data_IF_834854317925
#
_entry.id   IF_834854317925
#
_cell.length_a   1.000
_cell.length_b   1.000
_cell.length_c   1.000
_cell.angle_alpha   90.00
_cell.angle_beta   90.00
_cell.angle_gamma   90.00
#
_symmetry.space_group_name_H-M   'P 1'
#
loop_
_entity.id
_entity.type
_entity.pdbx_description
1 polymer ?
#
# COMPACT_ATOMS: atom_id res chain seq x y z
N UNK A 1 20.31 6.61 36.19
CA UNK A 1 21.69 5.32 36.49
C UNK A 1 22.80 6.04 36.70
N UNK A 2 23.05 5.85 38.04
CA UNK A 2 24.37 6.87 38.44
C UNK A 2 25.86 6.31 37.69
N UNK A 3 26.42 7.64 38.13
CA UNK A 3 27.83 7.76 37.14
C UNK A 3 28.66 6.41 38.28
N UNK A 4 29.58 5.68 37.32
CA UNK A 4 30.33 4.65 37.92
C UNK A 4 31.27 5.71 38.43
N UNK A 5 31.81 5.41 39.63
CA UNK A 5 32.97 6.02 40.33
C UNK A 5 34.33 5.18 39.57
N UNK A 6 35.40 5.46 39.90
CA UNK A 6 36.61 5.27 38.63
C UNK A 6 37.34 3.69 39.26
N UNK A 7 36.69 3.21 40.01
CA UNK A 7 37.36 2.22 40.60
C UNK A 7 36.98 0.44 40.34
N UNK A 8 36.18 0.16 39.33
CA UNK A 8 35.30 -0.38 39.19
C UNK A 8 36.40 -1.17 37.95
N UNK A 9 37.11 -3.00 38.56
CA UNK A 9 37.75 -3.23 37.33
C UNK A 9 36.68 -3.72 36.28
N UNK A 10 37.08 -2.98 34.86
CA UNK A 10 36.57 -3.01 33.94
C UNK A 10 36.21 -4.61 33.53
N UNK A 11 34.92 -5.06 33.51
CA UNK A 11 34.76 -6.35 33.27
C UNK A 11 33.30 -6.15 31.95
N UNK A 12 33.61 -7.35 31.21
CA UNK A 12 32.44 -7.94 30.12
C UNK A 12 31.04 -8.20 30.41
N UNK A 13 30.29 -7.19 30.44
CA UNK A 13 28.63 -7.54 30.20
C UNK A 13 28.46 -8.53 29.18
N UNK A 14 28.16 -8.73 28.09
CA UNK A 14 27.71 -9.11 27.18
C UNK A 14 28.87 -9.29 25.97
N UNK A 15 28.44 -9.87 25.52
CA UNK A 15 29.61 -10.35 23.67
C UNK A 15 28.67 -11.46 22.96
N UNK A 16 28.86 -10.91 21.74
CA UNK A 16 27.60 -11.43 21.07
C UNK A 16 28.25 -11.17 19.47
N UNK A 17 27.70 -11.82 18.36
CA UNK A 17 27.67 -11.23 16.78
C UNK A 17 26.37 -10.42 16.61
N UNK A 18 26.78 -9.51 16.08
CA UNK A 18 25.77 -8.82 15.31
C UNK A 18 26.08 -8.16 14.14
N UNK A 19 25.03 -8.24 13.06
CA UNK A 19 25.14 -7.74 11.73
C UNK A 19 24.97 -6.00 11.34
N UNK A 20 26.05 -5.69 11.41
CA UNK A 20 26.18 -3.71 11.29
C UNK A 20 25.47 -3.53 10.19
N UNK A 21 23.88 -2.86 9.48
CA UNK A 21 23.18 -2.55 8.96
C UNK A 21 24.09 -1.50 8.13
N UNK A 22 24.43 -1.65 6.74
CA UNK A 22 25.25 -0.31 6.02
C UNK A 22 24.07 -0.20 5.38
N UNK A 23 23.45 -0.63 4.41
CA UNK A 23 22.60 -0.40 4.10
C UNK A 23 21.17 -1.46 3.77
N UNK A 24 19.97 -1.32 3.30
CA UNK A 24 19.07 -2.42 3.10
C UNK A 24 19.68 -3.50 2.27
N UNK A 25 20.19 -3.85 1.96
CA UNK A 25 20.82 -4.60 1.58
C UNK A 25 22.06 -5.61 1.50
N UNK A 26 23.06 -4.58 2.16
CA UNK A 26 24.21 -4.85 2.82
C UNK A 26 24.85 -4.88 4.08
N UNK A 27 24.97 -5.91 4.74
CA UNK A 27 25.51 -6.54 6.04
C UNK A 27 26.95 -6.29 6.25
N UNK A 28 27.55 -6.34 7.56
CA UNK A 28 29.09 -6.44 8.05
C UNK A 28 29.12 -6.83 9.28
N UNK A 29 29.21 -8.27 9.37
CA UNK A 29 29.81 -9.16 10.78
C UNK A 29 30.76 -8.29 11.58
N UNK A 30 29.67 -8.37 13.13
CA UNK A 30 30.67 -7.75 13.71
C UNK A 30 30.41 -8.65 15.59
N UNK A 31 31.24 -8.77 15.95
CA UNK A 31 31.71 -8.70 17.22
C UNK A 31 31.16 -7.14 18.15
N UNK A 32 30.08 -7.81 19.32
CA UNK A 32 30.07 -6.69 20.12
C UNK A 32 30.65 -6.96 21.43
N UNK A 33 31.12 -6.28 21.83
CA UNK A 33 32.13 -6.53 23.43
C UNK A 33 31.51 -5.43 24.01
N UNK A 34 30.01 -5.53 25.15
CA UNK A 34 29.64 -4.24 25.80
C UNK A 34 30.66 -4.67 27.42
N UNK A 35 30.81 -3.58 27.67
CA UNK A 35 31.38 -3.69 29.20
C UNK A 35 30.49 -2.44 29.80
N UNK A 36 30.70 -2.85 31.08
CA UNK A 36 30.52 -1.66 32.11
C UNK A 36 30.45 -0.22 31.55
N UNK A 37 31.70 -0.04 30.97
CA UNK A 37 32.06 1.55 30.80
C UNK A 37 31.97 1.91 28.99
N UNK A 38 32.33 0.83 28.68
CA UNK A 38 32.68 0.86 27.07
C UNK A 38 31.50 -0.59 25.90
N UNK A 39 31.24 0.00 24.90
CA UNK A 39 30.91 -1.01 23.83
C UNK A 39 32.03 -0.59 23.00
N UNK A 40 32.75 -2.11 22.48
CA UNK A 40 33.84 -2.27 21.52
C UNK A 40 33.00 -3.03 20.35
N UNK A 41 32.98 -2.13 18.74
CA UNK A 41 32.67 -2.74 18.01
C UNK A 41 33.82 -3.65 16.97
N UNK A 42 34.02 -4.92 17.31
CA UNK A 42 34.76 -5.17 16.51
C UNK A 42 34.39 -6.38 15.22
N UNK A 43 35.67 -6.88 14.35
CA UNK A 43 35.37 -7.51 13.39
C UNK A 43 36.27 -9.07 13.98
N UNK A 44 35.80 -10.30 14.12
CA UNK A 44 36.59 -11.25 13.91
C UNK A 44 37.92 -11.70 12.79
N UNK A 45 38.90 -12.06 13.05
CA UNK A 45 40.39 -11.75 12.30
C UNK A 45 40.35 -13.58 11.54
N UNK A 46 39.63 -14.61 12.34
CA UNK A 46 40.15 -16.00 11.23
C UNK A 46 38.06 -16.45 10.95
N UNK A 47 38.44 -17.16 9.89
CA UNK A 47 37.32 -17.19 9.07
C UNK A 47 37.11 -18.91 9.71
N UNK A 48 37.24 -19.01 11.01
CA UNK A 48 36.33 -20.75 11.50
C UNK A 48 34.63 -20.56 11.70
N UNK A 49 34.60 -21.72 10.49
CA UNK A 49 32.97 -21.80 10.23
C UNK A 49 32.23 -21.89 11.81
N UNK A 50 32.60 -22.14 12.47
CA UNK A 50 31.59 -22.77 14.08
C UNK A 50 31.46 -22.20 14.42
N UNK A 51 31.10 -20.04 14.29
CA UNK A 51 30.37 -19.27 15.20
C UNK A 51 31.09 -18.94 16.74
N UNK A 52 32.05 -20.02 17.15
CA UNK A 52 32.28 -20.15 18.82
C UNK A 52 33.91 -18.94 18.82
N UNK A 53 33.23 -18.01 18.77
CA UNK A 53 34.64 -16.83 19.07
C UNK A 53 34.34 -16.76 20.68
N UNK A 54 35.83 -16.70 21.31
CA UNK A 54 35.82 -16.65 22.70
C UNK A 54 36.56 -15.03 23.02
N UNK A 55 36.15 -14.80 24.21
CA UNK A 55 37.34 -13.38 23.98
C UNK A 55 38.85 -13.73 23.96
N UNK A 56 39.43 -14.84 23.89
CA UNK A 56 41.07 -15.02 23.15
C UNK A 56 41.13 -15.12 22.13
N UNK A 57 39.90 -14.92 21.13
CA UNK A 57 40.22 -14.99 19.95
C UNK A 57 40.45 -14.07 19.41
N UNK A 58 41.24 -13.54 17.90
CA UNK A 58 41.64 -12.97 17.75
C UNK A 58 40.54 -11.77 16.85
N UNK A 59 40.99 -10.71 17.22
CA UNK A 59 39.26 -9.37 16.65
C UNK A 59 40.04 -8.01 16.19
N UNK A 60 39.94 -7.62 15.27
CA UNK A 60 40.22 -6.17 14.81
C UNK A 60 39.31 -5.21 15.41
N UNK A 61 39.50 -4.23 16.05
CA UNK A 61 38.90 -3.11 16.86
C UNK A 61 38.45 -2.46 15.46
N UNK A 62 37.33 -1.81 15.38
CA UNK A 62 36.46 -0.93 14.45
C UNK A 62 36.08 0.30 14.99
N UNK A 63 35.54 0.23 16.40
CA UNK A 63 35.17 1.18 17.28
C UNK A 63 35.44 0.81 19.04
N UNK A 64 35.74 1.47 19.51
CA UNK A 64 35.85 1.44 20.74
C UNK A 64 34.57 3.07 21.46
N UNK A 65 33.37 2.84 22.29
CA UNK A 65 32.72 3.60 22.23
C UNK A 65 32.22 3.91 23.75
N UNK A 66 32.29 5.09 24.53
CA UNK A 66 32.14 5.36 25.88
C UNK A 66 30.46 5.36 26.13
N UNK A 67 29.64 4.22 26.99
CA UNK A 67 28.47 4.36 27.01
C UNK A 67 27.94 5.85 27.61
N UNK A 68 28.17 6.28 28.77
CA UNK A 68 28.08 7.79 28.72
C UNK A 68 28.23 8.81 27.83
N UNK A 69 28.39 8.51 26.43
CA UNK A 69 28.00 9.36 25.29
C UNK A 69 27.10 8.42 24.29
N UNK A 70 26.52 7.53 24.47
CA UNK A 70 25.53 6.79 23.85
C UNK A 70 23.94 7.06 24.28
N UNK A 71 23.58 7.29 22.85
CA UNK A 71 22.02 7.34 22.76
C UNK A 71 21.29 6.05 21.85
N UNK A 72 20.67 5.02 22.83
CA UNK A 72 19.99 4.04 22.46
C UNK A 72 18.80 4.41 22.16
N UNK A 73 18.73 3.90 20.92
CA UNK A 73 16.78 3.34 20.43
C UNK A 73 16.77 1.70 19.63
N UNK A 74 15.94 1.27 20.17
CA UNK A 74 15.43 0.28 19.62
C UNK A 74 14.66 0.96 18.79
N UNK A 75 15.06 0.10 17.31
CA UNK A 75 14.46 0.72 15.69
C UNK A 75 13.49 0.72 15.65
N UNK A 76 12.17 0.15 16.20
CA UNK A 76 11.13 -0.54 15.99
C UNK A 76 10.04 0.28 16.89
N UNK A 77 10.75 0.87 18.36
CA UNK A 77 9.64 1.66 19.74
C UNK A 77 9.03 2.81 18.86
N UNK A 78 9.80 3.79 18.17
CA UNK A 78 9.22 5.05 18.07
C UNK A 78 8.27 4.99 17.03
N UNK A 79 7.96 4.00 16.31
CA UNK A 79 7.49 3.77 15.16
C UNK A 79 6.25 3.01 15.60
N UNK A 80 6.25 2.03 16.48
CA UNK A 80 5.19 1.36 17.52
C UNK A 80 4.61 2.65 18.42
N UNK A 81 5.22 3.18 19.09
CA UNK A 81 4.76 4.64 20.28
C UNK A 81 3.92 5.40 19.24
N UNK A 82 4.27 6.15 17.87
CA UNK A 82 3.88 7.25 17.19
C UNK A 82 2.29 6.83 16.58
N UNK A 83 2.38 5.27 16.29
CA UNK A 83 0.94 5.04 16.06
C UNK A 83 0.31 4.42 17.27
N UNK A 84 0.76 4.11 18.42
CA UNK A 84 -0.38 3.93 19.15
C UNK A 84 -1.21 5.23 19.86
N UNK A 85 -0.07 6.20 19.67
CA UNK A 85 -0.78 7.79 19.88
C UNK A 85 -1.59 8.19 18.74
N UNK A 86 -1.44 7.50 17.94
CA UNK A 86 -2.99 7.44 16.99
C UNK A 86 -4.08 6.32 16.74
N UNK A 87 -4.09 5.57 17.75
CA UNK A 87 -5.37 5.33 18.50
C UNK A 87 -5.75 5.06 19.98
N UNK A 88 -5.22 5.93 20.58
CA UNK A 88 -5.33 5.93 22.18
C UNK A 88 -5.35 7.34 21.76
N UNK A 89 -6.10 8.17 20.85
CA UNK A 89 -7.14 9.55 20.50
C UNK A 89 -6.99 10.39 19.38
N UNK A 90 -6.82 9.79 18.68
CA UNK A 90 -6.81 10.73 17.17
C UNK A 90 -6.60 10.30 15.53
N UNK A 91 -6.71 9.02 15.54
CA UNK A 91 -7.59 8.33 14.01
C UNK A 91 -8.23 9.40 13.78
N UNK A 92 -8.20 9.74 12.98
CA UNK A 92 -9.49 10.17 11.79
C UNK A 92 -9.89 9.29 11.49
N UNK A 93 -10.66 8.10 12.04
CA UNK A 93 -11.03 7.31 11.46
C UNK A 93 -12.60 7.55 12.08
N UNK A 94 -13.14 8.77 11.81
CA UNK A 94 -14.39 9.19 11.25
C UNK A 94 -14.32 10.96 11.10
N UNK A 95 -14.78 11.07 9.86
CA UNK A 95 -15.20 12.29 9.73
C UNK A 95 -15.57 13.51 10.92
N UNK A 96 -16.43 12.27 11.36
CA UNK A 96 -17.58 11.90 11.90
C UNK A 96 -17.13 12.51 13.93
N UNK A 97 -17.76 13.69 14.53
CA UNK A 97 -17.70 14.04 15.68
C UNK A 97 -18.70 12.38 16.54
N UNK A 98 -18.33 12.14 18.00
CA UNK A 98 -19.08 11.12 18.22
C UNK A 98 -20.52 11.10 18.25
N UNK A 99 -20.97 12.37 18.48
CA UNK A 99 -22.71 12.08 18.02
C UNK A 99 -22.82 11.74 16.27
N UNK A 100 -22.26 11.41 15.69
CA UNK A 100 -22.03 10.74 14.15
C UNK A 100 -22.13 11.95 13.03
N UNK A 101 -21.93 13.23 13.25
CA UNK A 101 -22.31 14.54 12.83
C UNK A 101 -20.42 15.00 12.10
N UNK A 102 -21.02 15.26 10.75
CA UNK A 102 -19.26 15.77 10.19
C UNK A 102 -18.36 16.97 10.67
N UNK A 103 -17.29 17.12 11.06
CA UNK A 103 -16.49 18.22 11.53
C UNK A 103 -17.17 19.71 10.78
N UNK A 104 -17.42 20.57 11.03
CA UNK A 104 -18.10 21.74 10.34
C UNK A 104 -17.69 22.23 9.32
N UNK A 105 -16.13 22.11 9.26
CA UNK A 105 -15.07 22.35 8.02
C UNK A 105 -15.35 21.10 7.01
N UNK A 106 -15.35 20.41 6.76
CA UNK A 106 -15.53 19.19 6.07
C UNK A 106 -16.92 19.10 5.47
N UNK A 107 -18.05 19.18 6.66
CA UNK A 107 -19.53 19.21 5.88
C UNK A 107 -19.77 20.80 5.18
N UNK A 108 -18.99 22.05 5.71
CA UNK A 108 -18.94 22.95 4.48
C UNK A 108 -18.74 22.70 3.18
N UNK A 109 -17.62 21.53 3.18
CA UNK A 109 -16.54 22.23 2.13
C UNK A 109 -17.14 21.00 1.17
N UNK A 110 -17.89 19.76 2.03
CA UNK A 110 -18.78 18.77 1.10
C UNK A 110 -19.82 19.56 0.52
N UNK A 111 -20.66 20.03 0.43
CA UNK A 111 -21.90 20.87 0.69
C UNK A 111 -21.22 21.96 -0.73
N UNK A 112 -20.04 22.49 -0.71
CA UNK A 112 -19.28 22.91 -1.47
C UNK A 112 -19.08 22.72 -2.61
N UNK A 113 -18.48 21.20 -2.69
CA UNK A 113 -17.63 20.52 -3.86
C UNK A 113 -18.58 19.69 -4.35
N UNK A 114 -19.79 19.78 -3.61
CA UNK A 114 -21.04 18.81 -4.05
C UNK A 114 -22.04 19.59 -5.29
N UNK A 115 -21.66 21.27 -5.31
CA UNK A 115 -21.96 21.95 -6.18
C UNK A 115 -20.96 22.10 -7.27
N UNK A 116 -19.73 22.61 -7.00
CA UNK A 116 -18.61 23.13 -8.00
C UNK A 116 -17.50 22.30 -7.20
N UNK A 117 -17.09 21.33 -7.30
CA UNK A 117 -15.48 21.23 -6.83
C UNK A 117 -14.48 21.55 -6.63
N UNK A 118 -14.00 22.81 -7.67
CA UNK A 118 -13.43 23.81 -7.41
C UNK A 118 -13.61 24.67 -6.16
N UNK A 119 -14.68 25.32 -5.76
CA UNK A 119 -15.13 25.93 -4.69
C UNK A 119 -15.32 24.77 -3.35
N UNK A 120 -14.99 23.96 -2.56
CA UNK A 120 -14.86 22.75 -2.52
C UNK A 120 -13.31 23.13 -1.46
N UNK A 121 -12.67 22.62 -2.81
CA UNK A 121 -10.97 22.40 -2.83
C UNK A 121 -10.19 24.06 -2.16
N UNK A 122 -11.11 25.10 -2.97
CA UNK A 122 -10.47 26.22 -2.64
C UNK A 122 -10.83 26.97 -0.89
N UNK A 123 -12.13 26.13 -0.50
CA UNK A 123 -12.29 26.49 0.68
C UNK A 123 -11.28 25.81 1.81
N UNK A 124 -11.12 24.55 1.01
CA UNK A 124 -10.48 24.13 2.30
C UNK A 124 -8.69 24.28 2.08
N UNK A 125 -8.30 24.89 1.30
CA UNK A 125 -6.77 26.01 1.02
C UNK A 125 -7.27 27.52 1.81
N UNK A 126 -8.66 27.97 1.51
CA UNK A 126 -8.40 29.15 2.15
C UNK A 126 -8.23 28.81 3.66
N UNK A 127 -8.58 28.24 4.33
CA UNK A 127 -8.82 27.69 5.70
C UNK A 127 -7.95 27.42 6.12
N UNK A 128 -6.89 26.61 4.99
CA UNK A 128 -5.53 26.29 5.90
C UNK A 128 -5.31 24.53 6.09
N UNK A 129 -6.47 24.33 5.67
CA UNK A 129 -6.70 22.79 5.63
C UNK A 129 -5.94 21.67 4.85
N UNK A 130 -5.84 22.25 3.68
CA UNK A 130 -5.64 21.63 2.34
C UNK A 130 -4.30 22.70 1.44
N UNK A 131 -3.48 21.31 1.56
CA UNK A 131 -2.58 22.44 0.31
C UNK A 131 -2.62 22.43 -1.23
N UNK A 132 -2.20 23.28 -1.82
CA UNK A 132 -2.61 23.93 -3.66
C UNK A 132 -1.81 22.75 -4.28
N UNK A 133 -1.75 21.52 -3.70
CA UNK A 133 -0.69 20.76 -4.65
C UNK A 133 -1.64 19.72 -5.09
N UNK A 134 -0.70 18.98 -6.20
CA UNK A 134 -1.78 17.57 -7.26
C UNK A 134 -1.55 16.37 -5.96
N UNK A 135 -0.93 15.66 -4.69
CA UNK A 135 -0.69 15.13 -3.57
C UNK A 135 -1.32 15.50 -2.49
N UNK A 136 -1.79 16.40 -2.15
CA UNK A 136 -2.51 16.88 -1.44
C UNK A 136 -4.07 16.94 -1.73
N UNK A 137 -4.34 17.42 -2.80
CA UNK A 137 -5.72 17.54 -3.31
C UNK A 137 -6.14 15.74 -3.22
N UNK A 138 -5.25 14.86 -3.99
CA UNK A 138 -5.54 13.49 -4.53
C UNK A 138 -5.91 12.98 -3.36
N UNK A 139 -4.97 13.27 -2.31
CA UNK A 139 -4.99 12.02 -1.08
C UNK A 139 -6.39 13.17 -0.54
N UNK A 140 -6.89 14.12 -0.26
CA UNK A 140 -8.25 14.90 0.02
C UNK A 140 -9.54 14.01 -0.56
N UNK A 141 -9.28 13.73 -2.20
CA UNK A 141 -10.46 12.70 -2.97
C UNK A 141 -10.36 11.73 -2.69
N UNK A 142 -9.56 11.48 -1.72
CA UNK A 142 -8.98 9.38 -1.70
C UNK A 142 -9.54 9.19 -0.51
N UNK A 143 -9.58 10.12 0.54
CA UNK A 143 -9.61 9.90 1.73
C UNK A 143 -11.48 10.83 2.21
N UNK A 144 -11.77 11.36 1.13
CA UNK A 144 -13.00 12.27 2.17
C UNK A 144 -13.88 11.68 1.60
N UNK A 145 -14.58 10.37 2.03
CA UNK A 145 -15.66 9.32 1.75
C UNK A 145 -17.17 10.31 1.12
N UNK A 146 -17.44 11.18 1.99
CA UNK A 146 -18.95 12.05 1.52
C UNK A 146 -18.75 13.09 0.45
N UNK A 147 -17.49 13.11 -0.28
CA UNK A 147 -17.70 13.88 -1.52
C UNK A 147 -18.44 12.87 -2.62
N UNK A 148 -19.05 13.68 -3.65
CA UNK A 148 -19.90 13.31 -4.55
C UNK A 148 -19.09 12.72 -5.89
N UNK A 149 -19.24 11.40 -5.34
CA UNK A 149 -18.26 10.35 -6.30
C UNK A 149 -18.43 11.04 -8.08
N UNK A 150 -19.82 11.31 -8.19
CA UNK A 150 -19.72 12.23 -9.48
C UNK A 150 -19.19 13.36 -9.67
N UNK A 151 -19.25 14.06 -8.78
CA UNK A 151 -18.10 15.55 -8.81
C UNK A 151 -16.97 15.25 -8.80
N UNK A 152 -16.48 14.42 -8.13
CA UNK A 152 -14.86 13.60 -8.58
C UNK A 152 -14.34 13.38 -9.61
N UNK A 153 -15.39 12.45 -10.58
CA UNK A 153 -15.25 11.78 -11.91
C UNK A 153 -15.36 13.12 -12.57
N UNK A 154 -16.07 14.17 -12.69
CA UNK A 154 -16.26 15.41 -13.20
C UNK A 154 -14.82 16.38 -13.44
N UNK A 155 -14.54 16.56 -12.42
CA UNK A 155 -13.03 17.45 -11.88
C UNK A 155 -11.91 16.77 -12.57
N UNK A 156 -11.58 15.18 -11.77
CA UNK A 156 -10.84 14.40 -12.59
C UNK A 156 -10.89 14.22 -14.46
N UNK A 157 -11.80 14.17 -14.82
CA UNK A 157 -11.89 14.24 -16.30
C UNK A 157 -11.91 15.90 -17.08
N UNK A 158 -11.30 16.71 -16.20
CA UNK A 158 -10.64 17.83 -17.11
C UNK A 158 -9.51 17.59 -17.43
N UNK A 159 -8.68 18.20 -18.47
CA UNK A 159 -7.31 18.17 -18.84
C UNK A 159 -6.75 19.36 -18.44
N UNK A 160 -7.33 20.02 -17.78
CA UNK A 160 -6.12 21.03 -16.82
C UNK A 160 -6.09 20.69 -15.29
N UNK A 161 -6.80 19.75 -15.01
CA UNK A 161 -6.47 18.65 -13.44
C UNK A 161 -5.61 17.30 -14.06
N UNK A 162 -5.14 17.59 -15.10
CA UNK A 162 -4.18 16.46 -15.75
C UNK A 162 -3.15 15.98 -14.73
N UNK A 163 -2.56 16.41 -14.12
CA UNK A 163 -1.72 16.67 -12.63
C UNK A 163 -1.72 16.02 -11.67
N UNK A 164 -3.50 16.34 -11.14
CA UNK A 164 -4.19 15.95 -9.70
C UNK A 164 -4.61 14.57 -10.36
N UNK A 165 -5.22 14.17 -11.65
CA UNK A 165 -4.93 12.67 -12.18
C UNK A 165 -4.44 11.93 -11.78
N UNK A 166 -3.04 12.32 -12.23
CA UNK A 166 -2.08 11.63 -12.20
C UNK A 166 -1.50 10.96 -11.21
N UNK A 167 -1.86 12.16 -9.66
CA UNK A 167 -1.39 11.90 -8.62
C UNK A 167 -2.90 10.93 -7.60
N UNK A 168 -3.94 11.33 -8.40
CA UNK A 168 -4.89 10.49 -8.11
C UNK A 168 -4.68 9.14 -8.35
N UNK A 169 -4.34 8.87 -9.43
CA UNK A 169 -3.80 7.23 -9.90
C UNK A 169 -2.58 6.59 -9.02
N UNK A 170 -1.97 7.28 -8.50
CA UNK A 170 -0.48 7.42 -7.89
C UNK A 170 -0.58 6.35 -6.56
N UNK A 171 -2.17 6.50 -6.35
CA UNK A 171 -2.34 6.19 -4.80
C UNK A 171 -3.22 4.89 -5.39
N UNK A 172 -3.73 4.06 -6.50
CA UNK A 172 -3.74 2.63 -6.48
C UNK A 172 -2.54 1.29 -6.76
N UNK A 173 -1.93 2.17 -6.23
CA UNK A 173 -0.37 1.23 -6.31
C UNK A 173 -0.53 -0.07 -7.38
N UNK A 174 -0.75 0.43 -8.59
CA UNK A 174 -1.39 -0.88 -9.79
C UNK A 174 -0.38 -1.77 -10.32
N UNK A 175 1.48 -1.42 -9.53
CA UNK A 175 2.64 -2.53 -9.92
C UNK A 175 2.12 -3.89 -9.29
N UNK A 176 2.26 -4.51 -10.49
CA UNK A 176 2.52 -6.17 -10.15
C UNK A 176 0.42 -6.66 -10.14
N UNK A 177 -0.21 -5.66 -10.47
CA UNK A 177 -1.39 -6.28 -10.57
C UNK A 177 -2.33 -6.21 -11.72
N UNK A 178 -2.77 -6.99 -12.31
CA UNK A 178 -3.47 -7.35 -13.74
C UNK A 178 -4.40 -6.51 -13.82
N UNK A 179 -4.53 -5.95 -15.44
CA UNK A 179 -5.14 -4.84 -15.89
C UNK A 179 -6.79 -4.80 -15.48
N UNK A 180 -7.65 -6.23 -15.64
CA UNK A 180 -8.76 -5.69 -15.43
C UNK A 180 -8.86 -5.57 -14.04
N UNK A 181 -8.20 -5.93 -12.86
CA UNK A 181 -8.43 -6.16 -11.84
C UNK A 181 -7.73 -4.89 -11.13
N UNK A 182 -6.89 -3.60 -11.50
CA UNK A 182 -6.70 -2.59 -11.84
C UNK A 182 -7.56 -1.51 -12.00
N UNK A 183 -8.12 -2.11 -13.08
CA UNK A 183 -9.27 -1.39 -13.76
C UNK A 183 -10.68 -1.20 -13.26
N UNK A 184 -11.11 -2.44 -12.29
CA UNK A 184 -12.01 -2.26 -11.30
C UNK A 184 -11.70 -1.35 -10.40
N UNK A 185 -10.75 -1.35 -9.75
CA UNK A 185 -10.11 -0.53 -8.44
C UNK A 185 -10.65 0.96 -9.26
N UNK A 186 -9.77 0.93 -9.61
CA UNK A 186 -10.20 2.92 -10.76
C UNK A 186 -11.30 2.87 -11.15
N UNK A 187 -12.40 2.03 -11.90
CA UNK A 187 -13.98 2.59 -11.81
C UNK A 187 -14.69 2.43 -10.67
N UNK A 188 -14.29 1.77 -9.46
CA UNK A 188 -15.07 1.40 -8.47
C UNK A 188 -14.81 2.82 -7.40
N UNK A 189 -13.71 4.19 -7.91
CA UNK A 189 -13.35 5.27 -7.06
C UNK A 189 -14.43 6.14 -7.19
N UNK A 190 -15.08 6.71 -8.50
CA UNK A 190 -15.79 7.94 -8.78
C UNK A 190 -16.61 6.44 -9.99
N UNK A 191 -17.60 8.52 -10.04
CA UNK A 191 -18.72 8.00 -11.17
C UNK A 191 -17.80 8.56 -12.27
N UNK A 192 -17.73 7.71 -13.25
CA UNK A 192 -17.34 8.15 -14.89
C UNK A 192 -18.68 9.45 -15.24
N UNK A 193 -18.16 10.39 -16.12
CA UNK A 193 -19.09 10.85 -16.38
C UNK A 193 -19.74 10.58 -17.81
N UNK A 194 -20.38 11.25 -18.10
CA UNK A 194 -21.35 10.44 -19.06
C UNK A 194 -21.09 11.28 -20.79
N UNK A 195 -20.23 12.13 -21.00
CA UNK A 195 -19.36 12.40 -22.13
C UNK A 195 -18.57 11.21 -22.53
N UNK A 196 -18.73 10.90 -23.52
CA UNK A 196 -17.47 9.76 -24.23
C UNK A 196 -16.09 9.98 -24.33
N UNK A 197 -15.96 11.59 -24.51
CA UNK A 197 -14.17 12.03 -24.77
C UNK A 197 -13.66 11.66 -23.32
N UNK A 198 -14.59 11.91 -22.22
CA UNK A 198 -13.74 12.29 -20.93
C UNK A 198 -13.74 11.18 -20.22
N UNK A 199 -14.76 10.12 -21.03
CA UNK A 199 -14.40 8.54 -20.33
C UNK A 199 -13.15 7.83 -20.95
N UNK A 200 -12.88 8.80 -22.75
CA UNK A 200 -12.06 8.02 -23.32
C UNK A 200 -10.34 8.61 -22.55
N UNK A 201 -10.73 9.92 -21.97
CA UNK A 201 -9.29 10.68 -21.24
C UNK A 201 -9.22 9.52 -20.04
N UNK A 202 -10.31 9.03 -19.24
CA UNK A 202 -10.05 9.36 -17.87
C UNK A 202 -9.37 7.29 -18.38
N UNK A 203 -9.77 7.20 -19.18
CA UNK A 203 -9.27 5.32 -19.06
C UNK A 203 -7.64 5.09 -19.77
N UNK A 204 -7.85 6.20 -21.03
CA UNK A 204 -6.40 6.15 -21.48
C UNK A 204 -5.69 6.79 -20.42
N UNK A 205 -5.67 7.40 -19.51
CA UNK A 205 -5.22 7.98 -18.21
C UNK A 205 -5.06 6.92 -17.85
N UNK A 206 -5.44 6.32 -16.99
CA UNK A 206 -5.70 5.03 -16.17
C UNK A 206 -4.76 3.75 -17.13
N UNK A 207 -4.69 3.79 -18.08
CA UNK A 207 -3.82 2.29 -18.95
C UNK A 207 -2.80 3.07 -19.37
N UNK A 208 -2.13 4.29 -19.43
CA UNK A 208 -0.95 4.88 -19.02
C UNK A 208 -0.43 4.35 -17.81
N UNK A 209 -0.99 4.84 -16.70
CA UNK A 209 -0.24 4.75 -15.45
C UNK A 209 -0.17 3.59 -14.84
N UNK A 210 -0.95 2.82 -15.36
CA UNK A 210 -1.13 0.91 -15.02
C UNK A 210 0.55 0.43 -15.62
N UNK A 211 0.02 0.82 -17.43
CA UNK A 211 1.59 0.44 -17.86
C UNK A 211 2.71 0.73 -17.10
N UNK A 212 2.69 1.87 -16.88
CA UNK A 212 4.27 2.98 -16.43
C UNK A 212 4.67 1.79 -15.07
N UNK A 213 3.37 1.77 -14.13
CA UNK A 213 3.74 0.65 -13.12
C UNK A 213 3.98 -1.03 -12.91
N UNK A 214 3.79 -0.99 -14.19
CA UNK A 214 3.89 -2.71 -14.56
C UNK A 214 4.95 -2.94 -16.21
N UNK A 215 5.89 -1.73 -16.36
CA UNK A 215 6.98 -2.17 -17.33
C UNK A 215 7.86 -2.94 -17.19
N UNK A 216 7.90 -3.87 -15.86
CA UNK A 216 8.43 -4.85 -15.67
C UNK A 216 7.82 -6.01 -15.61
N UNK A 217 6.43 -6.34 -15.86
CA UNK A 217 6.33 -7.48 -15.34
C UNK A 217 5.56 -7.71 -17.43
N UNK A 218 5.24 -6.16 -17.53
CA UNK A 218 4.08 -6.86 -19.48
C UNK A 218 5.49 -6.55 -19.73
N UNK A 219 5.56 -7.17 -21.34
CA UNK A 219 6.25 -7.06 -22.45
C UNK A 219 5.68 -6.23 -23.71
N UNK A 220 4.60 -5.70 -23.72
CA UNK A 220 4.21 -5.03 -25.01
C UNK A 220 3.91 -3.44 -24.19
N UNK A 221 3.54 -2.79 -25.41
CA UNK A 221 3.74 -1.10 -25.18
C UNK A 221 2.51 -0.56 -24.41
N UNK A 222 2.94 0.84 -24.37
CA UNK A 222 1.41 1.41 -23.59
C UNK A 222 0.05 1.53 -24.43
N UNK A 223 0.58 1.73 -25.92
CA UNK A 223 -0.69 1.95 -27.27
C UNK A 223 -1.39 0.51 -27.04
N UNK A 224 -0.90 -0.73 -26.55
CA UNK A 224 -1.28 -1.81 -26.44
C UNK A 224 -1.82 -1.83 -25.44
N UNK A 225 -1.50 -1.67 -24.22
CA UNK A 225 -2.35 -1.29 -22.61
C UNK A 225 -3.47 -0.35 -23.16
N UNK A 226 -3.89 0.37 -23.78
CA UNK A 226 -4.67 1.66 -24.20
C UNK A 226 -5.69 1.01 -24.73
N UNK A 227 -5.54 0.06 -25.67
CA UNK A 227 -6.13 -0.79 -26.45
C UNK A 227 -6.76 -1.79 -26.01
N UNK A 228 -6.35 -2.32 -25.06
CA UNK A 228 -6.76 -3.70 -24.46
C UNK A 228 -7.23 -3.04 -23.17
N UNK A 229 -7.37 -1.71 -22.52
CA UNK A 229 -8.44 -1.36 -21.60
C UNK A 229 -9.77 -0.65 -22.47
N UNK A 230 -9.74 0.11 -23.05
CA UNK A 230 -11.25 0.10 -23.94
C UNK A 230 -11.75 -1.28 -24.49
N UNK A 231 -11.16 -2.14 -25.13
CA UNK A 231 -11.39 -3.53 -25.08
C UNK A 231 -12.37 -3.94 -23.88
N UNK A 232 -11.91 -4.09 -22.83
CA UNK A 232 -12.21 -4.51 -21.40
C UNK A 232 -13.51 -3.73 -21.32
N UNK A 233 -13.67 -2.39 -21.46
CA UNK A 233 -14.70 -1.42 -21.90
C UNK A 233 -16.12 -2.15 -22.44
N UNK A 234 -15.39 -2.72 -23.79
CA UNK A 234 -16.74 -2.81 -24.89
C UNK A 234 -16.90 -4.13 -25.00
N UNK A 235 -15.97 -5.21 -24.21
CA UNK A 235 -16.80 -6.52 -23.89
C UNK A 235 -17.47 -6.54 -22.49
N UNK A 236 -17.51 -5.48 -21.28
CA UNK A 236 -18.32 -5.26 -20.39
C UNK A 236 -19.42 -4.28 -21.17
N UNK A 237 -19.72 -4.00 -21.77
CA UNK A 237 -20.84 -3.09 -22.28
C UNK A 237 -21.36 -4.66 -23.18
N UNK A 238 -20.67 -5.30 -23.77
CA UNK A 238 -21.66 -6.57 -24.50
C UNK A 238 -22.09 -7.30 -23.53
N UNK A 239 -21.45 -7.33 -22.54
CA UNK A 239 -21.90 -8.70 -21.55
C UNK A 239 -22.79 -8.20 -20.74
N UNK A 240 -22.85 -6.88 -20.28
CA UNK A 240 -23.78 -6.73 -18.91
C UNK A 240 -24.62 -5.69 -19.89
N UNK A 241 -24.81 -5.29 -20.67
CA UNK A 241 -25.74 -3.96 -20.87
C UNK A 241 -26.55 -4.75 -21.15
N UNK A 242 -28.07 -4.89 -20.58
CA UNK A 242 -29.60 -5.74 -20.74
C UNK A 242 -30.35 -4.77 -21.86
N UNK A 243 -29.68 -3.54 -22.57
CA UNK A 243 -30.78 -2.98 -23.30
C UNK A 243 -30.47 -3.38 -24.76
N UNK A 244 -29.42 -4.63 -25.33
CA UNK A 244 -29.67 -5.44 -26.23
C UNK A 244 -29.89 -6.91 -26.09
N UNK A 245 -31.24 -7.66 -25.38
CA UNK A 245 -30.89 -8.75 -25.36
C UNK A 245 -30.74 -9.82 -26.29
N UNK A 246 -31.55 -9.03 -27.70
CA UNK A 246 -31.34 -9.75 -28.71
C UNK A 246 -30.08 -10.11 -29.47
N UNK A 247 -28.87 -9.45 -29.20
CA UNK A 247 -27.74 -9.47 -30.02
C UNK A 247 -27.08 -10.59 -28.94
N UNK A 248 -26.63 -11.38 -30.45
CA UNK A 248 -25.50 -12.64 -30.10
C UNK A 248 -24.24 -11.72 -29.03
N UNK A 249 -23.91 -12.39 -27.91
CA UNK A 249 -22.77 -11.67 -26.93
C UNK A 249 -21.48 -12.38 -27.22
N UNK A 250 -21.03 -11.46 -27.27
CA UNK A 250 -19.62 -11.51 -27.53
C UNK A 250 -19.02 -13.39 -26.69
N UNK A 251 -18.24 -14.19 -27.81
CA UNK A 251 -17.62 -15.19 -26.42
C UNK A 251 -16.60 -15.22 -26.95
N UNK A 252 -15.51 -16.34 -26.39
CA UNK A 252 -14.43 -16.20 -25.65
C UNK A 252 -13.42 -16.20 -26.98
N UNK A 253 -13.84 -17.31 -28.34
CA UNK A 253 -12.93 -17.31 -29.55
C UNK A 253 -13.51 -15.87 -30.17
N UNK A 254 -14.39 -15.10 -30.11
CA UNK A 254 -14.80 -14.21 -30.77
C UNK A 254 -14.16 -12.79 -30.33
N UNK A 255 -13.93 -12.56 -28.64
CA UNK A 255 -13.06 -11.84 -27.99
C UNK A 255 -11.91 -12.09 -28.37
N UNK A 256 -11.49 -12.88 -28.34
CA UNK A 256 -9.60 -13.65 -28.68
C UNK A 256 -9.40 -12.42 -30.35
N UNK A 257 -10.23 -13.44 -31.13
CA UNK A 257 -9.75 -13.02 -32.95
C UNK A 257 -10.34 -11.45 -33.04
N UNK A 258 -10.77 -10.69 -32.15
CA UNK A 258 -11.27 -9.33 -32.24
C UNK A 258 -9.88 -8.68 -31.64
N UNK A 259 -9.94 -8.84 -30.56
CA UNK A 259 -8.43 -8.11 -30.02
C UNK A 259 -7.45 -8.45 -31.02
N UNK A 260 -7.12 -9.66 -31.81
CA UNK A 260 -5.99 -10.14 -32.44
C UNK A 260 -5.78 -9.12 -33.54
N UNK A 261 -6.78 -8.55 -33.88
CA UNK A 261 -6.99 -7.94 -35.19
C UNK A 261 -6.36 -6.29 -34.95
N UNK A 262 -6.21 -6.32 -33.85
CA UNK A 262 -6.27 -5.08 -33.12
C UNK A 262 -3.98 -5.00 -32.16
N UNK A 263 -4.08 -6.16 -32.08
CA UNK A 263 -2.72 -6.37 -31.27
C UNK A 263 -1.84 -7.15 -32.55
N UNK A 264 -1.68 -6.48 -33.99
CA UNK A 264 -0.84 -6.82 -34.86
C UNK A 264 0.72 -7.87 -34.45
N UNK A 265 1.21 -7.42 -33.30
CA UNK A 265 2.56 -8.12 -32.45
C UNK A 265 2.00 -9.23 -31.71
N UNK A 266 0.71 -9.31 -31.32
CA UNK A 266 0.40 -10.73 -30.15
C UNK A 266 0.99 -10.90 -29.08
N UNK A 267 1.84 -9.10 -28.91
CA UNK A 267 2.69 -9.51 -27.44
C UNK A 267 1.72 -9.81 -26.17
N UNK A 268 0.32 -9.64 -26.21
CA UNK A 268 -0.47 -10.69 -24.89
C UNK A 268 -0.44 -11.60 -25.08
N UNK A 269 -0.20 -12.72 -23.89
CA UNK A 269 -0.47 -14.10 -23.89
C UNK A 269 -2.08 -14.26 -24.26
N UNK A 270 -2.43 -14.99 -25.02
CA UNK A 270 -3.40 -15.36 -25.01
C UNK A 270 -4.31 -16.37 -23.40
N UNK A 271 -3.67 -16.29 -22.68
CA UNK A 271 -3.53 -16.98 -21.15
C UNK A 271 -4.26 -15.60 -20.78
N UNK A 272 -3.62 -14.51 -20.40
CA UNK A 272 -4.04 -13.26 -20.04
C UNK A 272 -5.51 -12.72 -20.56
N UNK A 273 -5.70 -12.63 -21.92
CA UNK A 273 -6.84 -12.71 -22.31
C UNK A 273 -8.04 -13.42 -22.11
N UNK A 274 -7.73 -14.63 -21.82
CA UNK A 274 -8.99 -15.68 -21.20
C UNK A 274 -9.34 -15.70 -20.06
N UNK A 275 -7.90 -15.12 -19.54
CA UNK A 275 -8.30 -14.43 -18.00
C UNK A 275 -9.05 -13.28 -17.83
N UNK A 276 -8.80 -12.21 -18.49
CA UNK A 276 -9.56 -11.08 -18.86
C UNK A 276 -11.12 -11.13 -18.79
N UNK A 277 -11.15 -12.36 -19.81
CA UNK A 277 -12.49 -12.86 -20.80
C UNK A 277 -13.45 -13.18 -19.62
N UNK A 278 -13.28 -14.45 -18.80
CA UNK A 278 -13.56 -15.15 -17.89
C UNK A 278 -13.84 -14.18 -16.45
N UNK A 279 -12.97 -13.11 -16.25
CA UNK A 279 -12.92 -12.36 -15.18
C UNK A 279 -14.50 -11.24 -15.82
N UNK A 280 -14.18 -10.92 -16.38
CA UNK A 280 -15.34 -9.36 -17.14
C UNK A 280 -16.35 -10.46 -17.09
N UNK A 281 -16.73 -11.77 -17.50
CA UNK A 281 -17.92 -12.22 -17.16
C UNK A 281 -18.35 -12.87 -15.98
N UNK A 282 -17.30 -13.17 -15.32
CA UNK A 282 -18.66 -12.94 -13.94
C UNK A 282 -18.51 -12.12 -13.04
N UNK A 283 -17.74 -11.00 -13.30
CA UNK A 283 -17.65 -9.80 -12.34
C UNK A 283 -17.93 -8.89 -13.21
N UNK A 284 -19.21 -7.74 -13.41
CA UNK A 284 -18.79 -6.57 -14.20
C UNK A 284 -17.91 -5.81 -13.59
N UNK A 285 -17.38 -5.17 -14.75
CA UNK A 285 -16.47 -3.55 -14.36
C UNK A 285 -17.81 -2.55 -14.14
N UNK A 286 -18.06 -1.94 -13.01
CA UNK A 286 -19.28 -1.30 -12.51
C UNK A 286 -18.15 0.23 -11.60
N UNK A 287 -18.82 1.51 -11.97
CA UNK A 287 -18.30 2.65 -11.26
C UNK A 287 -18.76 2.95 -9.97
N UNK A 288 -18.23 3.73 -8.96
CA UNK A 288 -19.53 3.93 -8.23
C UNK A 288 -20.43 4.59 -8.34
N UNK A 289 -21.62 4.14 -7.28
CA UNK A 289 -22.80 4.85 -6.75
C UNK A 289 -22.91 5.96 -6.54
N UNK A 290 -23.67 6.83 -6.49
CA UNK A 290 -23.78 8.41 -6.62
C UNK A 290 -24.25 8.21 -4.83
N UNK A 291 -23.75 8.89 -4.10
CA UNK A 291 -23.84 9.45 -2.89
C UNK A 291 -25.38 9.61 -2.24
N UNK A 292 -26.47 10.12 -3.33
CA UNK A 292 -27.31 10.78 -2.94
C UNK A 292 -28.07 9.75 -2.23
N UNK A 293 -28.53 8.21 -2.70
CA UNK A 293 -29.39 7.65 -2.02
C UNK A 293 -29.21 6.21 -1.60
N UNK A 294 -28.10 6.16 -0.68
CA UNK A 294 -27.31 4.83 -0.36
C UNK A 294 -25.87 5.08 0.67
N UNK A 295 -27.11 4.64 1.83
CA UNK A 295 -25.89 4.45 3.25
C UNK A 295 -24.75 3.48 2.74
N UNK A 296 -23.92 3.59 2.28
CA UNK A 296 -22.81 2.73 2.29
C UNK A 296 -23.13 1.44 3.20
N UNK A 297 -23.05 0.06 2.70
CA UNK A 297 -22.50 -0.76 4.17
C UNK A 297 -21.50 -1.08 4.84
N UNK A 298 -20.76 -0.63 6.01
CA UNK A 298 -19.34 -0.50 6.43
C UNK A 298 -18.99 -1.95 6.63
N UNK A 299 -17.32 -1.97 6.03
CA UNK A 299 -16.94 -2.48 6.41
C UNK A 299 -15.25 -1.97 6.98
N UNK A 300 -15.30 -3.19 8.35
CA UNK A 300 -14.54 -3.32 9.13
C UNK A 300 -13.43 -3.79 8.92
N UNK A 301 -12.04 -3.55 9.24
CA UNK A 301 -10.75 -4.03 8.87
C UNK A 301 -10.31 -4.18 10.30
N UNK A 302 -9.31 -5.12 10.48
CA UNK A 302 -8.30 -5.64 11.72
C UNK A 302 -7.44 -5.61 11.32
N UNK A 303 -6.34 -4.82 10.69
CA UNK A 303 -5.14 -5.45 10.42
C UNK A 303 -3.95 -5.11 11.60
N UNK A 304 -2.49 -5.70 11.06
CA UNK A 304 -1.88 -5.30 11.87
C UNK A 304 -0.95 -3.89 11.84
N UNK A 305 -0.68 -3.62 13.52
CA UNK A 305 -0.05 -2.26 13.49
C UNK A 305 1.06 -2.79 13.29
N UNK A 306 1.84 -3.63 13.05
CA UNK A 306 3.18 -3.94 12.59
C UNK A 306 3.29 -4.08 11.22
N UNK A 307 3.57 -3.18 10.97
CA UNK A 307 4.08 -2.94 8.91
C UNK A 307 5.02 -3.66 8.75
N UNK A 308 6.16 -4.51 9.52
CA UNK A 308 6.92 -5.11 8.58
C UNK A 308 7.18 -7.06 8.89
N UNK A 309 7.42 -6.99 7.61
CA UNK A 309 7.80 -8.46 7.56
C UNK A 309 9.15 -8.67 7.17
N UNK A 310 9.40 -10.13 7.34
CA UNK A 310 10.69 -10.63 6.95
C UNK A 310 10.00 -11.64 5.44
N UNK A 311 11.20 -11.07 4.08
CA UNK A 311 10.73 -11.83 3.36
C UNK A 311 10.55 -13.61 3.74
N UNK A 312 9.30 -14.23 2.67
CA UNK A 312 9.15 -15.46 2.96
C UNK A 312 8.66 -15.50 4.43
N UNK A 313 8.16 -14.77 5.25
CA UNK A 313 7.74 -14.85 6.48
C UNK A 313 5.71 -14.62 6.24
N UNK A 314 5.14 -14.94 6.90
CA UNK A 314 3.52 -15.14 6.77
C UNK A 314 3.71 -14.01 7.83
N UNK A 315 2.19 -13.06 7.58
CA UNK A 315 1.81 -11.90 8.83
C UNK A 315 1.22 -12.81 9.92
N UNK A 316 0.88 -11.59 10.77
CA UNK A 316 -0.04 -11.96 11.67
C UNK A 316 -1.56 -12.46 11.25
N UNK A 317 -2.31 -12.73 11.57
CA UNK A 317 -3.82 -13.02 10.75
C UNK A 317 -4.29 -11.12 10.20
N UNK A 318 -5.11 -10.84 9.40
CA UNK A 318 -5.62 -9.84 9.21
C UNK A 318 -7.23 -10.38 8.68
N UNK A 319 -8.44 -9.68 9.60
CA UNK A 319 -9.25 -9.78 9.35
C UNK A 319 -10.64 -8.78 8.90
N UNK A 320 -11.70 -9.17 8.00
CA UNK A 320 -12.44 -8.64 7.69
C UNK A 320 -13.62 -8.63 7.65
N UNK A 321 -14.48 -7.35 8.34
CA UNK A 321 -15.75 -7.84 8.65
C UNK A 321 -16.94 -7.26 7.88
N UNK A 322 -18.11 -7.68 7.61
CA UNK A 322 -19.41 -7.06 7.14
C UNK A 322 -20.34 -7.12 8.08
N UNK A 323 -21.16 -6.33 7.83
CA UNK A 323 -22.52 -6.34 8.98
C UNK A 323 -23.39 -7.26 8.97
N UNK A 324 -23.52 -8.41 7.98
CA UNK A 324 -23.73 -9.81 7.81
C UNK A 324 -23.57 -10.34 6.37
N UNK A 325 -23.93 -11.73 6.70
CA UNK A 325 -23.28 -12.57 5.39
C UNK A 325 -24.20 -12.52 4.15
N UNK A 326 -23.25 -12.24 3.24
CA UNK A 326 -23.85 -11.70 1.75
C UNK A 326 -23.13 -12.72 1.04
N UNK A 327 -23.85 -13.53 0.07
CA UNK A 327 -23.37 -14.18 -1.26
C UNK A 327 -23.30 -13.53 -2.49
N UNK A 328 -23.44 -12.40 -2.69
CA UNK A 328 -23.10 -11.75 -3.98
C UNK A 328 -21.93 -10.64 -3.53
N UNK A 329 -20.95 -10.80 -1.89
CA UNK A 329 -20.01 -10.09 -1.95
C UNK A 329 -18.69 -11.36 -1.62
N UNK A 330 -17.87 -11.05 -2.84
CA UNK A 330 -16.45 -11.33 -2.76
C UNK A 330 -15.07 -10.66 -2.63
N UNK A 331 -14.25 -10.56 -1.54
CA UNK A 331 -13.18 -9.72 -1.88
C UNK A 331 -12.01 -10.46 -2.18
N UNK A 332 -11.00 -10.02 -3.28
CA UNK A 332 -10.28 -10.62 -4.10
C UNK A 332 -8.98 -9.43 -3.67
N UNK A 333 -7.71 -9.81 -2.04
CA UNK A 333 -6.74 -9.13 -2.37
C UNK A 333 -5.85 -9.15 -3.24
N UNK A 334 -5.09 -8.57 -3.85
CA UNK A 334 -3.99 -8.62 -4.78
C UNK A 334 -3.32 -7.29 -4.12
N UNK A 335 -1.80 -7.73 -4.55
CA UNK A 335 -0.64 -7.05 -4.17
C UNK A 335 0.67 -7.74 -5.06
N UNK A 336 1.34 -6.92 -5.15
CA UNK A 336 2.73 -7.02 -5.84
C UNK A 336 3.73 -7.83 -4.71
N UNK A 337 3.95 -8.87 -4.81
CA UNK A 337 4.93 -9.70 -4.04
C UNK A 337 4.53 -9.89 -2.88
N UNK A 338 3.37 -10.24 -2.63
CA UNK A 338 2.14 -10.74 -1.76
C UNK A 338 1.52 -11.38 -1.99
N UNK A 339 1.36 -12.75 -1.05
CA UNK A 339 0.58 -13.84 -1.28
C UNK A 339 -0.20 -14.19 -0.32
N UNK A 340 -1.92 -14.13 -0.24
CA UNK A 340 -2.41 -14.45 0.49
C UNK A 340 -3.14 -15.78 0.67
N UNK A 341 -3.00 -16.66 1.85
CA UNK A 341 -3.43 -17.86 1.92
C UNK A 341 -4.86 -17.91 1.86
N UNK A 342 -6.01 -17.07 1.50
CA UNK A 342 -7.07 -17.31 0.66
C UNK A 342 -7.58 -16.04 -0.06
N UNK A 343 -7.32 -16.12 -1.28
CA UNK A 343 -7.14 -15.76 -2.78
C UNK A 343 -8.49 -14.78 -3.30
N UNK A 344 -9.72 -15.73 -2.52
CA UNK A 344 -10.62 -14.99 -2.87
C UNK A 344 -11.70 -14.93 -1.35
N UNK A 345 -12.09 -13.93 -0.99
CA UNK A 345 -12.65 -14.12 0.62
C UNK A 345 -14.10 -14.08 0.27
N UNK A 346 -14.87 -15.16 0.44
CA UNK A 346 -16.06 -15.49 0.39
C UNK A 346 -17.51 -15.11 1.45
N UNK A 347 -18.00 -14.19 1.17
CA UNK A 347 -18.96 -13.88 2.54
C UNK A 347 -20.41 -14.86 2.68
N UNK A 348 -20.72 -15.75 1.34
CA UNK A 348 -22.22 -16.33 1.77
C UNK A 348 -22.26 -17.01 2.38
N UNK A 349 -21.88 -17.52 3.93
CA UNK A 349 -21.85 -18.42 5.10
C UNK A 349 -21.63 -17.29 6.12
N UNK A 350 -20.85 -16.52 6.26
CA UNK A 350 -20.01 -15.79 7.30
C UNK A 350 -20.11 -14.38 6.87
N UNK A 351 -20.04 -13.26 7.91
CA UNK A 351 -19.42 -12.09 7.99
C UNK A 351 -18.61 -11.66 8.66
N UNK A 352 -17.51 -12.88 8.76
CA UNK A 352 -16.23 -12.68 9.35
C UNK A 352 -15.72 -13.43 8.46
N UNK A 353 -14.17 -12.79 7.95
CA UNK A 353 -13.19 -13.72 7.22
C UNK A 353 -11.61 -13.22 8.17
N UNK A 354 -10.86 -13.98 7.94
CA UNK A 354 -9.71 -14.09 9.15
C UNK A 354 -8.35 -15.54 7.99
N UNK A 355 -7.86 -14.25 7.65
CA UNK A 355 -6.62 -14.54 6.51
C UNK A 355 -4.98 -14.54 7.26
N UNK A 356 -3.92 -14.85 6.36
CA UNK A 356 -2.87 -14.58 6.11
C UNK A 356 -2.34 -14.20 4.98
N UNK A 357 -0.66 -13.04 5.03
CA UNK A 357 -0.53 -13.14 3.89
C UNK A 357 1.33 -13.40 4.29
N UNK A 358 1.86 -13.97 3.08
CA UNK A 358 3.02 -14.18 2.75
C UNK A 358 3.92 -13.03 1.95
N UNK A 359 5.07 -12.66 2.31
CA UNK A 359 5.56 -11.79 1.58
C UNK A 359 6.61 -12.42 0.58
N UNK A 360 6.61 -12.86 -0.58
CA UNK A 360 7.57 -12.97 -1.67
C UNK A 360 8.70 -12.26 -2.63
N UNK A 361 8.56 -10.74 -2.14
CA UNK A 361 9.56 -10.04 -2.27
C UNK A 361 9.99 -8.86 -1.38
N UNK A 362 11.12 -8.44 -1.58
CA UNK A 362 11.77 -7.27 -0.68
C UNK A 362 10.86 -5.80 -1.01
N UNK A 363 11.16 -4.89 -0.35
CA UNK A 363 10.33 -3.04 -0.38
C UNK A 363 9.39 -2.85 0.12
N UNK A 364 8.50 -1.94 -0.13
CA UNK A 364 7.63 -1.37 0.75
C UNK A 364 6.23 -2.10 -0.62
N UNK A 365 5.58 -3.18 0.09
CA UNK A 365 4.64 -3.62 -0.69
C UNK A 365 3.15 -3.02 -0.21
N UNK A 366 2.32 -3.43 -1.50
CA UNK A 366 0.67 -2.94 -0.61
C UNK A 366 -0.21 -3.93 -1.05
N UNK A 367 -1.06 -4.68 -0.36
CA UNK A 367 -2.02 -5.30 -0.81
C UNK A 367 -3.88 -4.57 -0.78
N UNK A 368 -4.04 -4.51 -1.76
CA UNK A 368 -5.42 -3.68 -2.80
C UNK A 368 -6.51 -4.83 -2.09
N UNK A 369 -7.69 -4.62 -1.63
CA UNK A 369 -9.12 -5.27 -1.80
C UNK A 369 -9.89 -5.10 -3.13
N UNK A 370 -10.13 -5.55 -3.81
CA UNK A 370 -11.14 -5.65 -5.12
C UNK A 370 -12.35 -6.30 -4.57
N UNK A 371 -13.38 -5.82 -4.28
CA UNK A 371 -15.15 -6.23 -4.08
C UNK A 371 -15.67 -6.57 -5.52
N UNK A 372 -16.40 -7.89 -5.03
CA UNK A 372 -16.66 -8.48 -6.51
C UNK A 372 -17.94 -8.98 -6.12
N UNK A 373 -19.16 -9.63 -7.16
CA UNK A 373 -20.26 -9.80 -6.88
C UNK A 373 -20.70 -8.41 -6.63
N UNK A 374 -22.43 -8.98 -7.23
CA UNK A 374 -23.56 -8.06 -7.97
C UNK A 374 -23.92 -7.08 -6.26
N UNK A 375 -23.22 -7.18 -5.23
CA UNK A 375 -23.70 -6.34 -4.36
C UNK A 375 -22.77 -5.26 -3.91
N UNK A 376 -21.48 -5.65 -4.51
CA UNK A 376 -20.06 -4.78 -4.10
C UNK A 376 -19.77 -3.90 -4.08
N UNK A 377 -20.85 -2.77 -4.99
CA UNK A 377 -20.73 -1.18 -4.58
C UNK A 377 -21.43 -1.49 -3.68
N UNK A 378 -22.45 -1.60 -2.96
CA UNK A 378 -23.22 -1.11 -1.83
C UNK A 378 -22.44 -1.07 -0.82
N UNK A 379 -20.77 -1.90 -0.32
CA UNK A 379 -19.98 -1.49 0.57
C UNK A 379 -19.27 -0.19 0.76
N UNK A 380 -18.54 0.30 1.79
CA UNK A 380 -18.09 0.95 1.94
C UNK A 380 -16.42 0.46 1.00
N UNK A 381 -15.28 1.29 0.93
CA UNK A 381 -13.97 0.75 0.11
C UNK A 381 -13.17 0.28 0.96
N UNK A 382 -12.40 -0.83 1.41
CA UNK A 382 -11.31 -1.10 2.33
C UNK A 382 -10.04 -0.26 1.66
N UNK A 383 -9.40 0.24 3.05
CA UNK A 383 -8.12 0.63 3.04
C UNK A 383 -7.30 -0.15 2.40
N UNK A 384 -6.15 -0.19 1.68
CA UNK A 384 -4.70 -1.05 1.33
C UNK A 384 -3.91 -0.64 2.36
N UNK A 385 -3.59 -2.45 2.67
CA UNK A 385 -2.88 -2.54 3.78
C UNK A 385 -1.45 -2.60 3.02
N UNK A 386 -0.64 -1.63 3.65
CA UNK A 386 0.89 -1.48 3.46
C UNK A 386 2.17 -2.14 4.16
N UNK A 387 2.63 -2.39 3.79
CA UNK A 387 3.95 -3.24 4.38
C UNK A 387 4.70 -3.41 3.87
N UNK A 388 6.20 -3.39 4.85
CA UNK A 388 7.64 -3.16 4.41
C UNK A 388 8.36 -4.85 4.26
N UNK A 389 8.69 -5.45 3.66
CA UNK A 389 9.29 -6.73 3.60
C UNK A 389 10.77 -6.48 3.52
N UNK A 390 11.40 -6.92 4.46
CA UNK A 390 12.73 -6.64 4.93
C UNK A 390 13.23 -8.11 4.78
N UNK A 391 14.79 -8.04 4.98
CA UNK A 391 15.70 -9.36 5.00
C UNK A 391 15.70 -10.00 6.36
N UNK A 392 15.87 -11.02 7.17
CA UNK A 392 15.75 -11.61 8.01
C UNK A 392 16.60 -10.76 9.15
N UNK A 393 17.83 -10.41 8.77
CA UNK A 393 18.44 -9.52 9.17
C UNK A 393 18.65 -8.12 9.84
N UNK A 394 16.90 -7.76 9.02
CA UNK A 394 16.39 -6.21 10.05
C UNK A 394 15.38 -6.72 10.99
N UNK A 395 15.10 -7.96 11.45
CA UNK A 395 14.14 -8.11 12.04
C UNK A 395 13.75 -7.27 13.81
N UNK A 396 15.04 -8.04 14.27
CA UNK A 396 15.60 -7.35 15.71
C UNK A 396 16.88 -6.52 15.79
N UNK A 397 16.48 -5.14 15.29
CA UNK A 397 17.37 -4.58 14.94
C UNK A 397 17.63 -3.36 16.35
N UNK A 398 18.14 -2.21 16.44
CA UNK A 398 18.96 -1.10 17.23
C UNK A 398 19.54 -0.27 17.11
N UNK A 399 19.29 0.98 17.33
CA UNK A 399 20.55 1.96 16.68
C UNK A 399 21.45 2.22 18.13
N UNK A 400 22.30 2.89 17.80
CA UNK A 400 23.48 3.07 18.46
C UNK A 400 23.41 5.00 17.66
N UNK A 401 23.59 5.58 18.65
CA UNK A 401 23.82 7.43 18.26
C UNK A 401 24.83 7.70 19.27
N UNK A 402 25.94 8.13 18.51
CA UNK A 402 26.79 8.78 19.41
C UNK A 402 27.18 10.36 19.09
N UNK A 403 27.49 11.57 19.98
CA UNK A 403 27.42 12.69 19.76
C UNK A 403 28.93 13.03 18.68
N UNK A 404 28.41 14.12 17.55
CA UNK A 404 29.55 14.29 17.23
C UNK A 404 30.80 15.07 17.59
N UNK A 405 31.91 15.11 17.19
CA UNK A 405 32.88 15.66 17.44
C UNK A 405 32.55 17.08 18.14
N UNK A 406 33.30 18.10 18.97
CA UNK A 406 33.31 19.53 18.89
C UNK A 406 33.71 20.48 17.38
N UNK A 407 34.19 19.58 16.51
CA UNK A 407 34.51 20.26 14.91
C UNK A 407 33.29 19.90 14.28
N UNK A 408 31.92 20.10 14.93
CA UNK A 408 30.80 20.57 13.93
C UNK A 408 30.52 18.93 12.73
N UNK A 409 31.34 17.96 12.84
CA UNK A 409 30.44 16.68 12.31
C UNK A 409 29.45 15.99 12.72
N UNK A 410 28.78 15.98 11.72
CA UNK A 410 26.84 15.07 12.38
C UNK A 410 27.26 13.75 13.50
N UNK A 411 26.35 13.98 14.24
CA UNK A 411 25.97 12.14 14.68
C UNK A 411 25.70 11.19 13.97
N UNK A 412 26.94 10.74 14.40
CA UNK A 412 27.56 9.22 13.93
C UNK A 412 26.51 8.47 14.15
N UNK A 413 25.48 7.42 13.78
CA UNK A 413 24.60 6.15 13.86
C UNK A 413 24.86 4.77 13.18
N UNK A 414 25.50 4.19 14.13
CA UNK A 414 25.36 2.66 13.94
C UNK A 414 23.71 2.18 14.18
N UNK A 415 23.77 1.00 12.96
CA UNK A 415 22.17 -0.23 13.37
C UNK A 415 22.86 -1.28 13.27
N UNK A 416 22.68 -1.98 14.08
CA UNK A 416 22.37 -3.20 14.46
C UNK A 416 21.65 -4.10 14.09
N UNK A 417 21.63 -5.52 13.62
CA UNK A 417 20.54 -6.32 13.52
C UNK A 417 21.20 -7.84 14.82
N UNK A 418 20.36 -8.28 15.32
CA UNK A 418 20.56 -9.60 16.01
C UNK A 418 20.04 -10.79 16.04
N UNK A 419 20.04 -11.90 16.09
CA UNK A 419 19.22 -12.87 15.99
C UNK A 419 18.12 -13.26 16.76
#
# INVERSE_FOLDING_TARGET
IEKPTWNETRSVIYQGFALQIINSNAVKNRYLLLMNDLLVVAKPVSREASHNYTLNSRFMVKHIIDLSSISFSASREKERQGRKAIEDGKAPSSSRNPMGELHPLIASTVRRFNVNPYEGIMYMIDKGALRADPLSISTFLHKTPELSRKQIGKFLGMPSNHTILNSYLDRFKFAGIRIDDALRVFLASFRLPGDGNVIDYLVGAFARRWHRANTQYVKYDVETAIKLAFFMMALNADLHNRKSPTKVKMDLPDFIERFRAMDANSDIPESTLIEIFQSIRQDKLETALDDRDYQALSIETRFPLDCHLVIDGTSTRLTITIPAADRDLRIKPVGDGLVCDTPMLDFTYTNSLTFTVKATSLGRKCMTFIKLGARSRKYSSIPAWTVIVEPPFMQHTFQIGFPGDSSGQSRKKFMFGVE
#
